data_IF_231942731045
#
_entry.id   IF_231942731045
#
_cell.length_a   1.000
_cell.length_b   1.000
_cell.length_c   1.000
_cell.angle_alpha   90.00
_cell.angle_beta   90.00
_cell.angle_gamma   90.00
#
_symmetry.space_group_name_H-M   'P 1'
#
loop_
_entity.id
_entity.type
_entity.pdbx_description
1 polymer ?
#
# COMPACT_ATOMS: atom_id res chain seq x y z
N UNK A 1 7.96 -25.61 -6.41
CA UNK A 1 8.79 -24.77 -7.74
C UNK A 1 8.37 -23.71 -7.97
N UNK A 2 8.59 -22.65 -8.68
CA UNK A 2 8.50 -21.21 -9.10
C UNK A 2 7.87 -21.84 -10.55
N UNK A 3 6.91 -20.62 -10.70
CA UNK A 3 6.04 -20.98 -11.69
C UNK A 3 6.46 -19.82 -12.77
N UNK A 4 6.23 -19.45 -14.05
CA UNK A 4 6.29 -18.41 -15.05
C UNK A 4 5.03 -18.43 -15.44
N UNK A 5 4.96 -17.10 -15.93
CA UNK A 5 3.62 -15.92 -16.12
C UNK A 5 3.64 -16.05 -17.92
N UNK A 6 3.27 -16.66 -18.35
CA UNK A 6 3.18 -16.72 -19.75
C UNK A 6 1.97 -15.21 -20.63
N UNK A 7 1.08 -15.02 -19.91
CA UNK A 7 0.30 -14.57 -20.53
C UNK A 7 0.81 -12.61 -20.55
N UNK A 8 0.49 -11.69 -21.50
CA UNK A 8 0.73 -10.26 -21.77
C UNK A 8 0.21 -9.52 -20.80
N UNK A 9 0.15 -8.39 -20.41
CA UNK A 9 -0.17 -7.71 -19.23
C UNK A 9 0.18 -5.99 -20.28
N UNK A 10 -0.96 -5.34 -20.21
CA UNK A 10 -0.84 -4.21 -20.73
C UNK A 10 -0.41 -3.50 -20.08
N UNK A 11 0.08 -3.42 -18.76
CA UNK A 11 0.44 -2.00 -17.59
C UNK A 11 2.17 -2.64 -17.82
N UNK A 12 2.07 -3.65 -18.70
CA UNK A 12 4.09 -3.46 -18.00
C UNK A 12 4.42 -3.28 -19.50
N UNK A 13 3.72 -2.84 -20.62
CA UNK A 13 4.24 -2.22 -21.72
C UNK A 13 5.08 -0.76 -21.68
N UNK A 14 4.41 -0.36 -20.68
CA UNK A 14 4.84 1.05 -20.58
C UNK A 14 6.47 1.39 -19.73
N UNK A 15 6.94 0.05 -19.03
CA UNK A 15 8.42 -0.50 -18.73
C UNK A 15 9.40 0.43 -19.94
N UNK A 16 10.28 0.78 -19.85
CA UNK A 16 11.47 1.01 -20.59
C UNK A 16 11.82 -0.33 -21.44
N UNK A 17 11.23 -1.50 -21.08
CA UNK A 17 11.28 -3.16 -21.76
C UNK A 17 10.61 -3.88 -21.00
N UNK A 18 9.79 -4.75 -21.94
CA UNK A 18 8.44 -5.23 -21.65
C UNK A 18 9.22 -6.77 -21.10
N UNK A 19 9.35 -6.90 -19.43
CA UNK A 19 9.77 -8.61 -19.64
C UNK A 19 9.71 -9.66 -19.40
N UNK A 20 11.08 -9.81 -20.42
CA UNK A 20 10.96 -11.53 -20.82
C UNK A 20 10.32 -12.69 -20.47
N UNK A 21 10.35 -12.35 -18.82
CA UNK A 21 10.09 -13.49 -18.18
C UNK A 21 9.69 -12.89 -16.76
N UNK A 22 8.83 -13.39 -16.24
CA UNK A 22 8.22 -13.25 -15.23
C UNK A 22 7.77 -14.49 -14.09
N UNK A 23 8.33 -14.53 -12.66
CA UNK A 23 8.53 -16.12 -12.16
C UNK A 23 7.39 -15.31 -10.98
N UNK A 24 6.62 -16.36 -10.13
CA UNK A 24 6.05 -16.49 -8.87
C UNK A 24 5.72 -17.09 -8.29
N UNK A 25 5.13 -17.40 -7.09
CA UNK A 25 4.66 -18.14 -5.97
C UNK A 25 3.58 -17.65 -5.38
N UNK A 26 2.63 -18.24 -5.38
CA UNK A 26 1.00 -17.35 -4.87
C UNK A 26 -0.18 -17.70 -5.57
N UNK A 27 -1.01 -16.02 -5.65
CA UNK A 27 -2.09 -16.34 -5.97
C UNK A 27 -1.90 -15.15 -7.07
N UNK A 28 -2.51 -15.60 -8.17
CA UNK A 28 -2.01 -14.68 -9.64
C UNK A 28 -3.22 -14.02 -9.80
N UNK A 29 -4.50 -14.14 -8.85
CA UNK A 29 -5.78 -13.94 -9.30
C UNK A 29 -5.61 -11.90 -8.61
N UNK A 30 -5.12 -11.86 -7.98
CA UNK A 30 -3.98 -10.57 -7.21
C UNK A 30 -3.88 -9.41 -8.75
N UNK A 31 -2.89 -9.98 -10.09
CA UNK A 31 -2.88 -9.28 -10.80
C UNK A 31 -4.11 -8.74 -11.52
N UNK A 32 -5.29 -9.02 -11.31
CA UNK A 32 -6.73 -8.57 -11.59
C UNK A 32 -7.25 -7.53 -11.18
N UNK A 33 -6.97 -7.45 -9.58
CA UNK A 33 -7.64 -6.31 -8.85
C UNK A 33 -7.16 -5.17 -9.22
N UNK A 34 -7.32 -3.87 -8.77
CA UNK A 34 -7.18 -2.63 -8.75
C UNK A 34 -5.90 -2.63 -7.87
N UNK A 35 -4.71 -2.02 -8.19
CA UNK A 35 -3.32 -2.16 -7.77
C UNK A 35 -2.65 -0.45 -7.43
N UNK A 36 -2.07 -0.64 -6.21
CA UNK A 36 -1.51 0.82 -5.30
C UNK A 36 -0.25 0.14 -5.11
N UNK A 37 0.64 0.65 -5.93
CA UNK A 37 2.18 0.53 -5.02
C UNK A 37 2.26 1.55 -4.51
N UNK A 38 3.07 1.33 -3.60
CA UNK A 38 3.78 1.85 -2.19
C UNK A 38 5.14 1.79 -1.60
N UNK A 39 5.95 2.81 -1.95
CA UNK A 39 7.24 2.43 -1.52
C UNK A 39 8.13 3.86 -0.85
N UNK A 40 8.79 3.98 -0.54
CA UNK A 40 9.95 4.41 0.80
C UNK A 40 11.08 4.34 1.53
N UNK A 41 11.82 4.72 2.11
CA UNK A 41 12.72 4.74 3.27
C UNK A 41 12.79 3.31 3.87
N UNK A 42 13.92 3.11 3.72
CA UNK A 42 14.22 1.73 4.95
C UNK A 42 13.97 1.64 6.11
N UNK A 43 14.11 3.43 6.41
CA UNK A 43 14.33 3.75 7.78
C UNK A 43 13.08 4.51 8.08
N UNK A 44 11.89 4.01 8.79
CA UNK A 44 10.89 5.28 8.18
C UNK A 44 10.91 5.63 9.76
N UNK A 45 10.18 7.11 10.40
CA UNK A 45 9.77 7.82 10.80
C UNK A 45 8.68 7.32 11.52
N UNK A 46 8.61 7.53 12.62
CA UNK A 46 7.12 6.80 13.56
C UNK A 46 5.90 7.49 12.86
N UNK A 47 5.88 8.83 12.29
CA UNK A 47 5.14 9.21 11.40
C UNK A 47 4.40 8.00 10.38
N UNK A 48 5.70 8.17 9.19
CA UNK A 48 5.81 7.52 7.82
C UNK A 48 5.10 5.86 8.37
N UNK A 49 6.03 4.97 9.25
CA UNK A 49 5.27 4.15 10.04
C UNK A 49 3.73 3.39 10.22
N UNK A 50 3.43 4.23 11.22
CA UNK A 50 1.91 4.55 10.63
C UNK A 50 1.22 4.74 10.23
N UNK A 51 1.07 5.73 9.17
CA UNK A 51 0.34 6.27 8.39
C UNK A 51 0.80 5.32 6.89
N UNK A 52 1.89 4.66 6.91
CA UNK A 52 1.75 3.46 5.87
C UNK A 52 0.87 2.41 6.21
N UNK A 53 0.93 2.39 7.42
CA UNK A 53 -0.09 0.87 7.97
C UNK A 53 -1.41 0.97 7.71
N UNK A 54 -1.61 2.26 8.13
CA UNK A 54 -3.24 2.56 8.07
C UNK A 54 -3.61 2.82 6.65
N UNK A 55 -2.89 3.24 5.60
CA UNK A 55 -2.75 3.89 4.54
C UNK A 55 -2.71 2.29 3.48
N UNK A 56 -2.00 1.43 3.76
CA UNK A 56 -2.12 0.00 3.27
C UNK A 56 -3.59 -0.97 3.68
N UNK A 57 -3.94 -0.67 4.91
CA UNK A 57 -5.22 -1.52 5.57
C UNK A 57 -6.32 -0.53 4.84
N UNK A 58 -6.78 0.43 4.86
CA UNK A 58 -7.78 1.20 3.98
C UNK A 58 -8.11 0.84 2.51
N UNK A 59 -6.58 0.46 2.14
CA UNK A 59 -6.76 0.22 0.38
C UNK A 59 -7.10 -1.24 0.61
N UNK A 60 -7.07 -2.05 1.29
CA UNK A 60 -7.25 -3.15 1.52
C UNK A 60 -8.40 -3.86 1.49
N UNK A 61 -8.91 -3.37 2.66
CA UNK A 61 -10.55 -2.90 3.11
C UNK A 61 -11.21 -3.20 1.60
N UNK A 62 -10.52 -2.20 0.71
CA UNK A 62 -11.95 -2.00 -0.43
C UNK A 62 -11.33 -2.75 -1.12
N UNK A 63 -10.34 -3.77 -1.03
CA UNK A 63 -10.39 -4.57 -2.19
C UNK A 63 -9.14 -4.41 -3.40
N UNK A 64 -8.36 -3.15 -2.87
CA UNK A 64 -7.23 -2.59 -3.47
C UNK A 64 -6.33 -3.38 -3.08
N UNK A 65 -5.00 -4.35 -4.00
CA UNK A 65 -4.06 -4.69 -3.88
C UNK A 65 -2.93 -3.65 -3.79
N UNK A 66 -2.13 -3.95 -2.50
CA UNK A 66 -1.03 -3.04 -2.61
C UNK A 66 0.28 -3.90 -2.67
N UNK A 67 1.37 -3.58 -3.66
CA UNK A 67 1.98 -3.88 -4.40
C UNK A 67 3.68 -3.06 -3.82
N UNK A 68 4.46 -3.96 -3.40
CA UNK A 68 6.16 -3.58 -2.98
C UNK A 68 6.80 -4.20 -2.97
N UNK A 69 8.16 -3.75 -2.81
CA UNK A 69 9.38 -4.36 -3.36
C UNK A 69 9.68 -5.48 -2.04
N UNK A 70 8.99 -5.80 -1.16
CA UNK A 70 9.54 -6.26 0.43
C UNK A 70 10.74 -5.85 0.94
N UNK A 71 11.60 -4.97 1.12
CA UNK A 71 12.28 -4.73 1.37
C UNK A 71 12.23 -4.24 2.84
N UNK A 72 13.53 -3.69 3.49
CA UNK A 72 13.25 -3.18 5.08
C UNK A 72 12.31 -1.53 4.85
N UNK A 73 11.72 -1.35 5.73
CA UNK A 73 10.98 -0.09 6.31
C UNK A 73 9.49 -0.51 5.42
N UNK A 74 9.15 0.88 4.70
CA UNK A 74 8.05 1.33 3.97
C UNK A 74 7.41 0.21 3.62
N UNK A 75 8.38 -0.35 3.04
CA UNK A 75 7.67 -1.75 2.00
C UNK A 75 7.52 -3.09 2.62
N UNK A 76 8.18 -3.29 3.79
CA UNK A 76 7.47 -4.17 4.70
C UNK A 76 6.45 -3.77 5.50
N UNK A 77 6.54 -2.67 5.81
CA UNK A 77 4.91 -1.97 6.79
C UNK A 77 3.73 -1.99 5.97
N UNK A 78 4.08 -1.75 4.53
CA UNK A 78 2.30 -1.82 3.54
C UNK A 78 1.97 -2.85 3.17
N UNK A 79 3.27 -3.95 3.35
CA UNK A 79 2.72 -5.45 3.27
C UNK A 79 1.93 -5.77 4.35
N UNK A 80 2.59 -5.41 5.43
CA UNK A 80 2.07 -5.90 6.44
C UNK A 80 0.41 -5.05 6.67
N UNK A 81 0.66 -4.05 6.28
CA UNK A 81 -0.93 -3.62 6.68
C UNK A 81 -1.89 -3.69 5.63
N UNK A 82 -1.47 -4.51 4.71
CA UNK A 82 -2.26 -4.74 3.83
C UNK A 82 -2.78 -5.94 4.12
N UNK A 83 -2.22 -6.71 4.49
CA UNK A 83 -2.55 -8.41 5.23
C UNK A 83 -1.94 -9.39 3.80
N UNK A 84 -1.34 -10.00 4.22
CA UNK A 84 -0.52 -11.46 3.50
C UNK A 84 -1.03 -11.22 2.17
N UNK A 85 -2.48 -11.69 2.33
CA UNK A 85 -3.36 -12.20 1.24
C UNK A 85 -4.03 -11.05 0.17
N UNK A 86 -3.75 -9.76 0.80
CA UNK A 86 -4.31 -8.48 -0.75
C UNK A 86 -3.05 -7.97 -0.95
N UNK A 87 -1.60 -8.40 -1.00
CA UNK A 87 -0.57 -7.63 -1.37
C UNK A 87 0.37 -8.76 -2.60
N UNK A 88 0.98 -7.77 -3.36
CA UNK A 88 2.41 -8.50 -4.58
C UNK A 88 3.98 -8.36 -4.07
N UNK A 89 4.62 -8.74 -3.75
CA UNK A 89 6.11 -8.48 -3.67
C UNK A 89 6.55 -9.02 -4.83
N UNK A 90 7.28 -8.16 -5.49
CA UNK A 90 8.16 -8.11 -6.38
C UNK A 90 9.73 -7.77 -5.79
N UNK A 91 10.61 -8.99 -5.89
CA UNK A 91 11.51 -8.89 -5.09
C UNK A 91 12.66 -9.18 -6.28
N UNK A 92 13.80 -8.78 -5.95
CA UNK A 92 15.09 -8.25 -7.15
C UNK A 92 16.17 -9.48 -6.92
N UNK A 93 15.62 -10.58 -6.63
CA UNK A 93 16.59 -11.92 -6.86
C UNK A 93 15.05 -13.02 -7.49
N UNK A 94 15.71 -14.14 -7.53
CA UNK A 94 15.04 -15.20 -7.78
C UNK A 94 13.46 -15.78 -6.70
N UNK A 95 12.52 -16.26 -7.13
CA UNK A 95 11.38 -16.13 -6.01
C UNK A 95 11.79 -17.21 -5.24
N UNK A 96 12.91 -18.10 -5.13
CA UNK A 96 13.48 -19.17 -4.05
C UNK A 96 14.15 -18.32 -2.83
N UNK A 97 14.37 -17.26 -3.03
CA UNK A 97 15.41 -16.49 -2.10
C UNK A 97 14.58 -15.46 -1.35
N UNK A 98 14.94 -15.64 -0.20
CA UNK A 98 13.93 -14.91 0.65
C UNK A 98 15.05 -14.09 1.07
N UNK A 99 14.97 -12.53 0.46
CA UNK A 99 15.93 -11.29 1.08
C UNK A 99 15.07 -10.27 1.38
N UNK A 100 15.05 -8.97 1.98
CA UNK A 100 16.46 -9.30 3.21
C UNK A 100 15.88 -10.43 3.84
N UNK A 101 16.62 -10.75 5.03
CA UNK A 101 16.69 -12.34 5.66
C UNK A 101 16.08 -11.61 6.98
N UNK A 102 15.51 -10.61 6.97
CA UNK A 102 14.82 -10.17 8.28
C UNK A 102 13.28 -9.68 7.81
N UNK A 103 13.02 -9.91 6.42
CA UNK A 103 11.49 -10.22 5.98
C UNK A 103 11.24 -11.50 5.94
N UNK A 104 12.25 -12.69 6.21
CA UNK A 104 11.98 -14.08 5.61
C UNK A 104 10.45 -14.77 5.84
N UNK A 105 10.29 -13.90 6.81
CA UNK A 105 8.49 -14.69 7.43
C UNK A 105 7.58 -14.16 6.69
N UNK A 106 7.84 -13.07 6.53
CA UNK A 106 6.73 -12.14 5.26
C UNK A 106 6.92 -12.47 4.31
N UNK A 107 8.01 -12.59 3.72
CA UNK A 107 7.84 -12.96 2.07
C UNK A 107 7.52 -14.54 2.36
N UNK A 108 7.55 -15.58 3.17
CA UNK A 108 7.09 -16.61 3.26
C UNK A 108 5.50 -16.57 3.39
N UNK A 109 4.90 -15.50 3.93
CA UNK A 109 3.52 -16.02 4.54
C UNK A 109 2.70 -15.04 3.41
N UNK A 110 3.39 -14.21 2.55
CA UNK A 110 2.99 -13.89 1.28
C UNK A 110 3.19 -15.08 0.22
N UNK A 111 3.93 -15.62 0.28
CA UNK A 111 3.93 -16.60 -1.07
C UNK A 111 2.86 -18.00 -0.27
N UNK A 112 2.34 -18.09 0.62
CA UNK A 112 1.35 -18.86 0.75
C UNK A 112 -0.34 -18.12 0.34
N UNK A 113 -0.12 -16.69 0.61
CA UNK A 113 -1.60 -16.05 0.58
C UNK A 113 -1.96 -15.35 -0.66
N UNK A 114 -0.90 -14.59 -0.73
CA UNK A 114 -0.50 -13.49 -2.01
C UNK A 114 0.21 -13.99 -2.73
N UNK A 115 0.94 -13.04 -3.14
CA UNK A 115 1.68 -13.17 -4.44
C UNK A 115 3.34 -12.63 -4.04
N UNK A 116 4.28 -13.02 -4.87
CA UNK A 116 5.23 -13.24 -5.06
C UNK A 116 6.11 -12.89 -6.26
N UNK A 117 6.30 -12.29 -6.90
CA UNK A 117 6.89 -12.22 -8.16
C UNK A 117 8.31 -11.23 -8.32
N UNK A 118 8.97 -12.04 -9.42
CA UNK A 118 10.26 -11.65 -10.06
C UNK A 118 10.46 -11.46 -11.79
N UNK A 119 11.25 -11.16 -12.10
CA UNK A 119 11.80 -10.85 -13.42
C UNK A 119 12.81 -12.40 -13.28
N UNK A 120 13.68 -12.71 -12.08
CA UNK A 120 14.75 -13.39 -12.06
C UNK A 120 14.72 -14.68 -11.84
N UNK A 121 15.53 -15.87 -12.38
CA UNK A 121 14.91 -17.13 -12.57
C UNK A 121 16.09 -18.13 -11.17
N UNK A 122 15.14 -18.80 -11.14
CA UNK A 122 15.27 -19.67 -9.25
C UNK A 122 17.19 -19.63 -9.54
N UNK A 123 17.43 -19.32 -8.17
CA UNK A 123 18.77 -19.15 -7.89
C UNK A 123 20.01 -17.60 -8.15
N UNK A 124 18.85 -16.55 -8.60
CA UNK A 124 19.56 -15.55 -8.80
C UNK A 124 19.67 -14.68 -7.64
N UNK A 125 20.68 -14.07 -7.35
CA UNK A 125 20.92 -13.18 -6.36
C UNK A 125 21.07 -12.02 -6.94
N UNK A 126 20.00 -11.12 -5.48
CA UNK A 126 20.03 -9.64 -5.41
C UNK A 126 21.48 -8.95 -5.98
N UNK A 127 21.56 -7.69 -6.73
CA UNK A 127 22.66 -7.39 -7.44
C UNK A 127 22.72 -5.48 -7.24
N UNK A 128 23.40 -4.74 -7.08
CA UNK A 128 22.86 -3.45 -7.11
C UNK A 128 22.08 -3.23 -8.73
N UNK A 129 22.12 -3.83 -9.58
CA UNK A 129 21.14 -3.38 -11.11
C UNK A 129 20.10 -3.87 -11.12
N UNK A 130 19.58 -4.79 -10.16
CA UNK A 130 18.33 -6.02 -10.18
C UNK A 130 17.72 -5.09 -9.10
N UNK A 131 17.72 -4.42 -8.23
CA UNK A 131 17.19 -3.42 -7.69
C UNK A 131 16.14 -2.17 -8.63
N UNK A 132 17.10 -1.71 -9.17
CA UNK A 132 17.00 -0.95 -10.27
C UNK A 132 15.58 -1.42 -10.79
N UNK A 133 15.98 -2.71 -11.89
CA UNK A 133 15.09 -3.67 -12.27
C UNK A 133 13.77 -3.68 -12.08
N UNK A 134 13.65 -3.92 -10.48
CA UNK A 134 12.41 -4.89 -9.81
C UNK A 134 12.22 -3.30 -9.57
N UNK A 135 12.41 -2.12 -9.11
CA UNK A 135 11.61 -1.21 -8.60
C UNK A 135 10.72 -0.74 -9.62
N UNK A 136 11.53 -0.55 -10.90
CA UNK A 136 10.43 -0.35 -11.99
C UNK A 136 9.12 -1.20 -12.55
N UNK A 137 9.26 -2.42 -12.46
CA UNK A 137 8.31 -3.30 -12.04
C UNK A 137 7.52 -3.18 -11.18
N UNK A 138 7.80 -2.65 -9.84
CA UNK A 138 6.58 -2.29 -8.80
C UNK A 138 5.96 -1.34 -9.13
N UNK A 139 6.43 -0.12 -10.22
CA UNK A 139 5.90 1.13 -10.47
C UNK A 139 4.69 0.91 -11.62
N UNK A 140 5.26 -0.21 -12.22
CA UNK A 140 4.15 -0.58 -13.44
C UNK A 140 2.99 -1.28 -13.32
N UNK A 141 2.81 -2.38 -12.18
CA UNK A 141 2.06 -2.92 -11.49
C UNK A 141 0.90 -1.98 -11.07
N UNK A 142 1.08 -1.23 -10.08
CA UNK A 142 -0.03 -0.33 -9.16
C UNK A 142 -0.19 0.73 -10.39
N UNK A 143 -1.57 1.16 -10.47
CA UNK A 143 -2.09 1.92 -11.30
C UNK A 143 -1.64 3.53 -11.05
N UNK A 144 -1.26 3.63 -9.58
CA UNK A 144 -0.04 4.75 -9.23
C UNK A 144 0.62 4.53 -7.99
N UNK A 145 1.73 5.36 -7.62
CA UNK A 145 2.65 5.25 -6.94
C UNK A 145 2.69 6.32 -5.54
N UNK A 146 2.21 5.89 -4.82
CA UNK A 146 2.52 6.20 -3.64
C UNK A 146 4.01 6.22 -2.89
N UNK A 147 4.36 7.13 -2.45
CA UNK A 147 5.77 7.29 -1.78
C UNK A 147 5.69 7.85 -0.35
N UNK A 148 5.45 7.10 0.48
CA UNK A 148 5.40 7.31 1.83
C UNK A 148 6.47 8.54 2.77
N UNK A 149 7.80 8.19 2.77
CA UNK A 149 8.58 8.92 2.94
C UNK A 149 9.96 8.40 1.79
N UNK A 150 11.42 9.65 1.78
CA UNK A 150 12.07 9.50 1.00
C UNK A 150 13.02 10.69 0.99
N UNK A 151 14.32 10.35 0.92
CA UNK A 151 15.27 11.43 0.50
C UNK A 151 15.58 11.54 -0.92
N UNK A 152 16.02 12.60 -1.15
CA UNK A 152 16.71 12.93 -3.02
C UNK A 152 17.38 11.88 -3.37
N UNK A 153 18.62 11.46 -2.64
CA UNK A 153 19.06 10.15 -3.57
C UNK A 153 18.64 9.15 -3.30
N UNK A 154 17.36 8.53 -3.35
CA UNK A 154 16.49 7.29 -2.47
C UNK A 154 16.73 6.40 -3.66
N UNK A 155 16.58 5.27 -3.62
CA UNK A 155 15.54 4.42 -4.73
C UNK A 155 13.96 4.33 -5.04
N UNK A 156 13.42 5.13 -3.65
CA UNK A 156 12.14 5.55 -3.76
C UNK A 156 11.98 6.84 -5.12
N UNK A 157 13.04 8.14 -5.16
CA UNK A 157 13.04 8.77 -5.70
C UNK A 157 13.28 7.91 -7.77
N UNK A 158 13.99 6.90 -7.97
CA UNK A 158 14.30 6.42 -9.15
C UNK A 158 12.77 5.77 -9.28
N UNK A 159 11.79 5.58 -7.95
CA UNK A 159 10.41 4.69 -8.51
C UNK A 159 9.62 6.21 -9.43
N UNK A 160 9.63 7.31 -8.58
CA UNK A 160 9.17 8.56 -9.45
C UNK A 160 9.66 8.89 -10.28
N UNK A 161 10.60 8.89 -10.66
CA UNK A 161 11.58 8.78 -11.78
C UNK A 161 10.40 7.84 -12.77
N UNK A 162 9.74 6.72 -12.69
CA UNK A 162 9.53 5.55 -13.47
C UNK A 162 8.32 5.93 -13.40
N UNK A 163 7.31 6.53 -12.49
CA UNK A 163 6.13 6.59 -12.36
C UNK A 163 5.87 7.96 -13.09
N UNK A 164 6.60 9.23 -13.30
CA UNK A 164 6.41 10.02 -14.52
C UNK A 164 6.46 9.53 -15.63
N UNK A 165 7.28 9.18 -15.70
CA UNK A 165 7.67 8.51 -17.66
C UNK A 165 6.86 7.33 -18.12
N UNK A 166 5.76 6.54 -17.21
CA UNK A 166 4.73 6.07 -17.10
C UNK A 166 3.40 6.94 -16.89
N UNK A 167 3.71 7.96 -17.14
CA UNK A 167 2.50 8.59 -16.98
C UNK A 167 1.39 8.78 -16.02
N UNK A 168 2.20 7.84 -14.71
CA UNK A 168 1.23 7.60 -13.13
C UNK A 168 1.03 8.89 -12.94
N UNK A 169 0.45 8.93 -11.52
CA UNK A 169 -0.11 9.66 -10.60
C UNK A 169 0.87 9.05 -9.46
N UNK A 170 1.76 10.41 -8.48
CA UNK A 170 2.50 9.82 -7.33
C UNK A 170 1.65 10.98 -6.85
N UNK A 171 1.55 9.55 -5.35
CA UNK A 171 0.93 10.41 -3.98
C UNK A 171 1.78 10.32 -3.20
N UNK A 172 2.05 11.22 -2.01
CA UNK A 172 2.97 11.05 -0.81
C UNK A 172 2.58 12.03 0.18
N UNK A 173 2.52 11.25 1.69
CA UNK A 173 2.22 11.99 2.67
C UNK A 173 2.83 13.19 3.07
N UNK A 174 1.89 14.21 3.57
CA UNK A 174 2.68 15.48 4.16
C UNK A 174 3.56 15.53 4.57
N UNK A 175 4.76 16.07 4.96
CA UNK A 175 5.78 16.15 5.77
C UNK A 175 6.22 17.19 6.32
N UNK A 176 7.01 17.64 7.11
CA UNK A 176 7.48 18.72 7.81
C UNK A 176 8.89 19.11 7.22
N UNK A 177 9.05 20.59 6.72
CA UNK A 177 9.85 21.20 6.88
C UNK A 177 11.19 20.15 6.98
N UNK A 178 12.43 20.44 6.47
CA UNK A 178 13.28 19.08 6.73
C UNK A 178 13.61 17.62 7.45
N UNK A 179 11.98 17.22 7.04
CA UNK A 179 11.87 15.91 6.46
C UNK A 179 11.87 15.58 5.33
N UNK A 180 11.47 14.41 4.99
CA UNK A 180 11.30 13.52 3.39
C UNK A 180 12.13 14.13 2.51
N UNK A 181 12.85 14.96 2.42
CA UNK A 181 13.50 15.99 1.37
C UNK A 181 12.90 15.36 -0.29
N UNK A 182 12.92 14.42 -0.30
CA UNK A 182 12.37 13.39 -1.57
C UNK A 182 11.05 13.91 -1.66
N UNK A 183 10.08 13.54 -1.17
CA UNK A 183 8.70 13.88 -1.40
C UNK A 183 8.63 15.08 -1.19
N UNK A 184 8.98 15.91 -0.52
CA UNK A 184 8.66 17.13 -0.25
C UNK A 184 9.30 18.29 -2.11
N UNK A 185 10.18 17.55 -2.18
CA UNK A 185 10.63 18.24 -3.61
C UNK A 185 9.82 17.89 -4.88
N UNK A 186 8.96 16.50 -4.67
CA UNK A 186 8.23 16.88 -5.63
C UNK A 186 7.01 17.27 -5.59
N UNK A 187 6.20 18.01 -4.29
CA UNK A 187 4.93 18.39 -4.23
C UNK A 187 5.69 20.04 -4.64
N UNK A 188 6.51 20.06 -4.65
CA UNK A 188 7.17 21.20 -5.08
C UNK A 188 7.28 21.30 -5.98
N UNK A 189 7.68 20.71 -6.84
CA UNK A 189 8.01 20.81 -8.22
C UNK A 189 6.26 20.37 -8.67
N UNK A 190 5.26 19.78 -8.34
CA UNK A 190 3.70 19.79 -8.51
C UNK A 190 4.13 18.19 -9.64
N UNK A 191 5.12 17.36 -8.97
CA UNK A 191 5.35 16.06 -9.67
C UNK A 191 3.83 15.25 -8.53
N UNK A 192 3.51 15.48 -7.23
CA UNK A 192 2.94 14.48 -6.67
C UNK A 192 1.79 15.28 -6.10
N UNK A 193 0.68 14.48 -5.50
CA UNK A 193 -0.28 14.75 -4.68
C UNK A 193 -0.26 14.71 -3.52
N UNK A 194 -0.54 15.69 -2.46
CA UNK A 194 -0.33 14.85 -0.64
C UNK A 194 -1.72 14.15 -0.62
N UNK A 195 -1.95 13.32 0.56
CA UNK A 195 -2.85 12.27 0.96
C UNK A 195 -2.91 13.22 2.29
N UNK A 196 -3.83 14.25 1.91
CA UNK A 196 -4.21 14.43 3.29
C UNK A 196 -5.21 13.79 4.42
N UNK A 197 -6.25 13.15 3.85
CA UNK A 197 -6.83 12.09 4.33
C UNK A 197 -7.30 10.98 3.87
N UNK A 198 -6.92 9.66 4.48
CA UNK A 198 -6.39 8.02 3.81
C UNK A 198 -7.53 7.88 3.69
N UNK A 199 -8.81 7.58 3.98
CA UNK A 199 -9.89 7.53 3.67
C UNK A 199 -10.35 7.62 2.27
N UNK A 200 -10.17 8.88 2.30
CA UNK A 200 -10.80 9.41 1.05
C UNK A 200 -9.68 9.43 -0.06
N UNK A 201 -8.54 9.05 0.43
CA UNK A 201 -7.55 8.70 -0.96
C UNK A 201 -7.95 7.54 -1.16
N UNK A 202 -8.34 6.39 -0.17
CA UNK A 202 -8.55 5.09 -0.70
C UNK A 202 -10.05 4.95 -1.25
N UNK A 203 -10.97 6.04 -0.37
CA UNK A 203 -12.28 5.66 -1.46
C UNK A 203 -12.08 6.02 -3.02
N UNK A 204 -11.34 6.66 -3.47
CA UNK A 204 -10.78 6.76 -5.11
C UNK A 204 -10.27 5.31 -5.73
N UNK A 205 -10.44 4.48 -5.22
CA UNK A 205 -9.66 3.23 -5.94
C UNK A 205 -10.28 1.83 -4.95
N UNK A 206 -10.67 0.88 -6.18
CA UNK A 206 -11.55 -0.74 -5.16
C UNK A 206 -12.89 0.17 -5.79
N UNK A 207 -13.86 -1.32 -5.18
CA UNK A 207 -14.79 -0.54 -4.74
C UNK A 207 -15.20 -0.19 -3.82
N UNK A 208 -16.43 0.58 -3.66
CA UNK A 208 -17.26 1.02 -2.72
C UNK A 208 -17.04 0.19 -1.43
N UNK A 209 -16.24 0.41 -0.48
CA UNK A 209 -16.65 -0.24 1.11
C UNK A 209 -17.94 -0.55 1.01
N UNK A 210 -18.86 -1.47 0.60
CA UNK A 210 -20.17 -1.90 1.42
C UNK A 210 -19.89 -2.13 2.94
N UNK A 211 -19.33 -0.97 3.69
CA UNK A 211 -19.96 -0.53 4.73
C UNK A 211 -21.38 0.15 4.42
N UNK A 212 -22.04 -0.99 3.87
CA UNK A 212 -23.29 -0.84 4.70
C UNK A 212 -23.25 -0.81 6.48
N UNK A 213 -23.15 0.63 6.49
CA UNK A 213 -23.04 0.82 8.12
C UNK A 213 -24.38 0.57 8.22
N UNK A 214 -24.55 -0.47 9.08
CA UNK A 214 -25.76 -1.35 9.26
C UNK A 214 -27.25 -0.11 9.62
N UNK A 215 -27.89 0.18 8.89
CA UNK A 215 -29.07 1.25 9.24
C UNK A 215 -30.10 0.59 10.07
N UNK A 216 -29.43 0.84 11.58
CA UNK A 216 -30.17 0.15 12.48
C UNK A 216 -30.52 1.67 13.77
N UNK A 217 -31.02 0.68 14.86
CA UNK A 217 -31.17 2.47 15.47
C UNK A 217 -30.40 2.55 15.73
N UNK A 218 -28.90 1.90 16.16
CA UNK A 218 -27.43 2.68 16.56
C UNK A 218 -27.46 3.66 15.44
N UNK A 219 -27.27 3.54 13.90
CA UNK A 219 -26.95 4.33 12.92
C UNK A 219 -27.59 5.68 13.12
N UNK A 220 -28.86 5.44 13.42
CA UNK A 220 -30.04 6.57 13.04
C UNK A 220 -29.78 7.37 14.53
N UNK A 221 -29.51 6.69 15.71
CA UNK A 221 -29.22 7.33 16.86
C UNK A 221 -27.96 8.45 16.69
N UNK A 222 -26.54 7.84 16.19
CA UNK A 222 -25.66 8.50 16.03
C UNK A 222 -26.08 9.72 14.62
N UNK A 223 -26.71 9.97 13.97
CA UNK A 223 -26.93 10.93 12.74
C UNK A 223 -27.49 12.21 13.94
N UNK A 224 -27.67 12.27 15.15
CA UNK A 224 -28.53 13.08 15.72
C UNK A 224 -27.10 13.93 16.44
N UNK A 225 -26.32 13.25 16.44
CA UNK A 225 -24.63 13.75 17.30
C UNK A 225 -24.99 13.61 18.27
N UNK A 226 -25.50 12.81 19.19
CA UNK A 226 -25.09 12.62 20.79
C UNK A 226 -24.66 12.54 21.59
N UNK A 227 -24.36 13.08 22.58
CA UNK A 227 -23.28 12.82 23.41
C UNK A 227 -22.86 11.02 23.96
N UNK A 228 -21.83 11.08 24.72
CA UNK A 228 -20.78 9.52 24.53
C UNK A 228 -21.43 9.12 25.67
N UNK A 229 -22.01 9.88 26.67
CA UNK A 229 -22.61 8.95 27.89
C UNK A 229 -24.04 8.69 27.21
N UNK A 230 -24.96 9.61 26.70
CA UNK A 230 -25.95 9.33 26.08
C UNK A 230 -25.91 8.06 24.99
N UNK A 231 -25.33 7.42 24.16
CA UNK A 231 -24.94 6.82 23.58
C UNK A 231 -24.51 5.60 24.02
N UNK A 232 -23.43 5.82 24.80
CA UNK A 232 -23.08 4.30 26.41
C UNK A 232 -24.20 3.76 26.89
N UNK A 233 -24.93 4.79 27.35
CA UNK A 233 -26.97 4.26 28.38
C UNK A 233 -27.44 3.82 27.30
N UNK A 234 -27.55 4.18 26.29
CA UNK A 234 -28.46 3.33 25.46
C UNK A 234 -28.08 1.95 24.17
N UNK A 235 -26.81 2.08 23.67
CA UNK A 235 -25.95 0.84 23.05
C UNK A 235 -24.64 0.05 23.84
N UNK A 236 -24.76 0.56 25.23
CA UNK A 236 -23.17 -0.36 25.74
C UNK A 236 -22.21 -0.24 24.84
N UNK A 237 -21.47 -1.36 25.04
CA UNK A 237 -19.87 -1.24 24.56
C UNK A 237 -20.27 -1.27 23.23
N UNK A 238 -21.16 -1.36 22.32
CA UNK A 238 -21.14 -1.09 20.40
C UNK A 238 -20.41 0.56 20.43
N UNK A 239 -20.37 1.41 21.11
CA UNK A 239 -19.83 2.49 21.05
C UNK A 239 -18.71 2.53 20.92
N UNK A 240 -18.20 1.84 21.78
CA UNK A 240 -16.71 1.31 21.33
C UNK A 240 -16.36 0.25 20.07
N UNK A 241 -16.90 -0.63 20.11
CA UNK A 241 -16.82 -1.33 18.82
C UNK A 241 -16.74 -0.39 17.84
N UNK A 242 -18.18 0.27 17.53
CA UNK A 242 -18.27 1.17 16.30
C UNK A 242 -17.00 2.37 15.91
N UNK A 243 -16.69 2.63 17.14
CA UNK A 243 -15.44 3.61 16.73
C UNK A 243 -14.10 2.97 16.44
N UNK A 244 -13.66 1.90 16.62
CA UNK A 244 -12.93 0.95 16.75
C UNK A 244 -13.20 0.41 14.45
N UNK A 245 -13.72 0.17 14.43
CA UNK A 245 -14.86 -0.02 13.28
C UNK A 245 -14.44 0.92 12.56
N UNK A 246 -14.58 2.20 12.96
CA UNK A 246 -14.19 3.00 11.67
C UNK A 246 -15.85 3.89 11.56
N UNK A 247 -17.00 3.36 12.20
CA UNK A 247 -18.39 3.89 11.59
C UNK A 247 -18.73 4.96 12.60
N UNK A 248 -18.10 5.29 13.90
CA UNK A 248 -18.45 6.61 14.61
C UNK A 248 -16.75 6.98 14.85
N UNK A 249 -17.13 8.31 15.28
CA UNK A 249 -16.17 9.20 16.15
C UNK A 249 -16.24 9.85 17.54
N UNK A 250 -15.66 10.06 18.05
CA UNK A 250 -15.86 10.62 19.48
C UNK A 250 -15.02 11.79 19.55
N UNK A 251 -15.37 12.94 19.48
CA UNK A 251 -14.76 14.08 19.30
C UNK A 251 -15.76 15.15 20.79
N UNK A 252 -14.73 15.71 21.19
CA UNK A 252 -15.45 16.14 22.74
C UNK A 252 -16.28 15.62 23.19
N UNK A 253 -16.59 14.57 23.59
CA UNK A 253 -17.74 14.06 24.11
C UNK A 253 -18.64 13.69 22.92
N UNK A 254 -18.93 13.96 21.94
CA UNK A 254 -20.18 14.21 21.07
C UNK A 254 -19.18 12.51 19.91
N UNK A 255 -20.42 12.13 19.80
CA UNK A 255 -20.49 10.78 18.78
C UNK A 255 -20.99 10.86 17.19
N UNK A 256 -19.79 10.94 16.54
CA UNK A 256 -20.65 11.38 15.07
C UNK A 256 -20.40 9.96 14.23
N UNK A 257 -21.19 10.24 13.10
CA UNK A 257 -20.53 9.25 11.89
C UNK A 257 -19.30 9.71 11.25
N UNK A 258 -18.01 8.59 10.89
CA UNK A 258 -17.57 8.55 10.32
C UNK A 258 -17.44 9.18 9.22
#
# INVERSE_FOLDING_TARGET
>A
MSQQLTQHFPFLEKMKKYPSSLFYKGDVTLLDRPKVSIVGTRKPSAYTRHFTHMLAKALAKRGVCVVSGAAMGVDAIAHTGAGEDNTIAVVANGVDIRYPAINKNMIEAIEKKGLVLSQFEEGFKATGWSFVVRNELVVALGEMLVITEAGLDSGSMRSAEYALAMGKKIFVLPHRLGESSGTNTLLQSYQATPIYDIETFASQFGTAVDECVQKDDFFYFCQGAPTFDETLAQFGDRVYEAELEGIVTIQNGIVRLA
#
